data_IF_451600552327
#
_entry.id   IF_451600552327
#
_cell.length_a   1.000
_cell.length_b   1.000
_cell.length_c   1.000
_cell.angle_alpha   90.00
_cell.angle_beta   90.00
_cell.angle_gamma   90.00
#
_symmetry.space_group_name_H-M   'P 1'
#
loop_
_entity.id
_entity.type
_entity.pdbx_description
1 polymer ?
#
# COMPACT_ATOMS: atom_id res chain seq x y z
N UNK A 1 -19.34 14.48 -10.64
CA UNK A 1 -18.78 14.58 -11.72
C UNK A 1 -19.34 12.83 -11.84
N UNK A 2 -19.52 12.24 -12.84
CA UNK A 2 -20.01 11.02 -13.12
C UNK A 2 -18.92 9.21 -12.62
N UNK A 3 -19.39 8.37 -12.13
CA UNK A 3 -18.62 7.65 -11.73
C UNK A 3 -18.21 6.91 -13.39
N UNK A 4 -17.05 6.02 -13.28
CA UNK A 4 -16.60 5.24 -14.32
C UNK A 4 -15.83 3.96 -14.05
N UNK A 5 -16.05 3.26 -14.88
CA UNK A 5 -15.35 1.64 -14.66
C UNK A 5 -13.69 2.09 -14.26
N UNK A 6 -13.19 0.91 -13.06
CA UNK A 6 -11.53 1.12 -12.82
C UNK A 6 -11.03 1.80 -12.84
N UNK A 7 -9.81 1.80 -13.40
CA UNK A 7 -8.92 2.78 -13.11
C UNK A 7 -8.21 3.04 -14.49
N UNK A 8 -8.94 3.98 -14.55
CA UNK A 8 -8.96 4.74 -16.08
C UNK A 8 -8.68 6.40 -16.35
N UNK A 9 -7.81 6.89 -14.68
CA UNK A 9 -7.38 8.34 -14.69
C UNK A 9 -8.80 9.39 -14.69
N UNK A 10 -9.92 8.48 -14.78
CA UNK A 10 -11.29 9.37 -14.24
C UNK A 10 -11.89 9.54 -13.06
N UNK A 11 -12.49 9.94 -12.21
CA UNK A 11 -12.91 10.24 -10.86
C UNK A 11 -13.93 8.68 -10.77
N UNK A 12 -14.26 7.83 -10.25
CA UNK A 12 -15.10 6.69 -9.46
C UNK A 12 -15.88 7.31 -8.39
N UNK A 13 -17.36 7.68 -8.71
CA UNK A 13 -17.51 7.60 -7.59
C UNK A 13 -18.22 6.67 -6.73
N UNK A 14 -17.97 6.06 -5.64
CA UNK A 14 -18.14 5.51 -5.06
C UNK A 14 -19.89 5.70 -3.96
N UNK A 15 -19.73 4.90 -3.29
CA UNK A 15 -21.14 5.03 -2.31
C UNK A 15 -20.51 6.52 -1.37
N UNK A 16 -19.56 6.41 -1.01
CA UNK A 16 -19.46 7.06 0.11
C UNK A 16 -17.89 7.18 -0.01
N UNK A 17 -17.62 7.10 -1.42
CA UNK A 17 -16.21 7.71 -1.61
C UNK A 17 -15.57 7.66 -2.93
N UNK A 18 -14.43 7.92 -3.04
CA UNK A 18 -13.93 8.18 -4.94
C UNK A 18 -12.92 7.76 -4.91
N UNK A 19 -12.05 7.25 -6.19
CA UNK A 19 -11.13 7.54 -6.19
C UNK A 19 -10.78 8.01 -7.97
N UNK A 20 -9.65 7.80 -8.10
CA UNK A 20 -9.41 8.11 -9.73
C UNK A 20 -7.59 8.07 -9.99
N UNK A 21 -7.86 7.94 -11.33
CA UNK A 21 -6.11 8.20 -11.59
C UNK A 21 -5.45 9.32 -12.05
N UNK A 22 -4.38 9.18 -11.05
CA UNK A 22 -3.62 10.93 -11.04
C UNK A 22 -3.12 11.06 -12.31
N UNK A 23 -2.57 10.09 -13.02
CA UNK A 23 -2.35 9.95 -14.46
C UNK A 23 -2.58 9.98 -15.80
N UNK A 24 -4.19 9.47 -15.31
CA UNK A 24 -5.05 9.51 -17.07
C UNK A 24 -4.49 7.97 -17.78
N UNK A 25 -3.99 7.31 -16.92
CA UNK A 25 -3.36 6.22 -17.69
C UNK A 25 -4.43 4.90 -16.98
N UNK A 26 -4.17 3.62 -17.26
CA UNK A 26 -4.81 2.18 -17.08
C UNK A 26 -3.96 2.13 -15.86
N UNK A 27 -4.73 1.41 -14.82
CA UNK A 27 -3.69 1.00 -13.32
C UNK A 27 -4.11 -0.70 -13.57
N UNK A 28 -2.95 -1.16 -13.88
CA UNK A 28 -3.18 -2.87 -13.84
C UNK A 28 -2.92 -3.58 -12.83
N UNK A 29 -2.11 -3.00 -11.66
CA UNK A 29 -1.86 -3.71 -10.48
C UNK A 29 -3.26 -4.09 -9.56
N UNK A 30 -3.74 -5.66 -9.75
CA UNK A 30 -4.74 -5.71 -9.20
C UNK A 30 -4.82 -5.99 -7.54
N UNK A 31 -3.35 -5.73 -7.12
CA UNK A 31 -3.53 -6.04 -5.38
C UNK A 31 -3.72 -4.42 -5.08
N UNK A 32 -3.51 -3.43 -5.62
CA UNK A 32 -3.24 -2.07 -5.47
C UNK A 32 -5.28 -1.78 -5.70
N UNK A 33 -5.25 -1.89 -6.85
CA UNK A 33 -7.06 -1.80 -6.67
C UNK A 33 -8.09 -2.87 -5.74
N UNK A 34 -7.51 -3.68 -5.28
CA UNK A 34 -8.41 -4.62 -4.27
C UNK A 34 -8.24 -3.57 -2.90
N UNK A 35 -7.16 -3.41 -2.73
CA UNK A 35 -6.86 -2.36 -1.66
C UNK A 35 -7.62 -1.17 -1.75
N UNK A 36 -7.84 -0.41 -2.78
CA UNK A 36 -8.56 0.30 -3.41
C UNK A 36 -10.00 0.67 -3.04
N UNK A 37 -10.80 -0.94 -3.52
CA UNK A 37 -11.75 -1.12 -3.89
C UNK A 37 -12.26 -1.20 -2.05
N UNK A 38 -11.86 -1.77 -1.40
CA UNK A 38 -12.05 -2.25 -0.01
C UNK A 38 -12.17 -0.34 0.61
N UNK A 39 -11.20 0.35 0.76
CA UNK A 39 -11.35 1.68 1.07
C UNK A 39 -12.23 2.55 0.36
N UNK A 40 -12.68 2.26 -0.66
CA UNK A 40 -14.10 2.81 -1.17
C UNK A 40 -14.80 2.72 -0.81
N UNK A 41 -15.29 1.13 -0.25
CA UNK A 41 -16.49 0.70 0.57
C UNK A 41 -16.62 1.21 1.87
N UNK A 42 -15.23 1.51 2.79
CA UNK A 42 -15.39 2.19 3.86
C UNK A 42 -15.08 3.67 3.78
N UNK A 43 -15.81 4.06 2.59
CA UNK A 43 -16.03 5.82 2.67
C UNK A 43 -14.83 6.89 2.28
N UNK A 44 -13.73 5.67 2.16
CA UNK A 44 -12.03 7.19 1.67
C UNK A 44 -12.24 6.86 0.23
N UNK A 45 -11.30 8.31 0.41
CA UNK A 45 -10.79 9.01 -0.73
C UNK A 45 -9.80 8.41 -1.09
N UNK A 46 -9.32 7.56 -2.57
CA UNK A 46 -8.31 7.17 -3.03
C UNK A 46 -7.80 7.58 -4.36
N UNK A 47 -6.56 7.71 -4.47
CA UNK A 47 -5.63 8.32 -5.54
C UNK A 47 -4.97 7.57 -5.80
N UNK A 48 -4.67 6.75 -7.17
CA UNK A 48 -3.99 5.72 -7.61
C UNK A 48 -2.78 6.89 -8.17
N UNK A 49 -1.31 6.23 -7.60
CA UNK A 49 -0.07 6.90 -7.69
C UNK A 49 0.97 5.99 -9.33
N UNK A 50 0.78 6.76 -9.82
CA UNK A 50 1.51 6.00 -11.02
C UNK A 50 2.97 5.91 -11.34
N UNK A 51 3.86 5.12 -11.77
CA UNK A 51 5.18 5.32 -12.03
C UNK A 51 5.45 5.89 -13.47
N UNK A 52 6.41 6.83 -13.67
CA UNK A 52 6.57 7.62 -14.67
C UNK A 52 7.90 6.88 -15.13
N UNK A 53 7.61 7.09 -16.82
CA UNK A 53 8.95 6.06 -17.08
C UNK A 53 10.57 6.55 -17.08
N UNK A 54 10.11 8.25 -16.97
CA UNK A 54 11.42 9.05 -16.47
C UNK A 54 11.63 8.84 -14.83
N UNK A 55 11.11 8.56 -14.13
CA UNK A 55 11.89 8.04 -13.09
C UNK A 55 12.70 7.25 -12.49
N UNK A 56 13.36 7.28 -12.30
CA UNK A 56 14.47 5.88 -11.79
C UNK A 56 13.46 5.29 -9.98
N UNK A 57 13.12 5.81 -9.95
CA UNK A 57 12.56 5.51 -8.34
C UNK A 57 11.01 5.26 -8.15
N UNK A 58 10.25 4.07 -8.23
CA UNK A 58 9.23 4.01 -7.91
C UNK A 58 8.33 4.95 -6.99
N UNK A 59 6.72 4.92 -6.88
CA UNK A 59 5.86 5.67 -6.70
C UNK A 59 5.54 4.59 -5.73
N UNK A 60 4.84 4.62 -4.04
CA UNK A 60 3.44 3.92 -3.69
C UNK A 60 2.47 3.75 -4.45
N UNK A 61 1.91 3.24 -4.42
CA UNK A 61 0.64 2.81 -5.65
C UNK A 61 -0.91 3.84 -5.05
N UNK A 62 -0.98 4.15 -3.66
CA UNK A 62 -1.71 4.80 -3.72
C UNK A 62 -1.77 6.26 -2.56
N UNK A 63 -2.39 6.94 -2.55
CA UNK A 63 -2.74 7.82 -1.75
C UNK A 63 -4.33 8.00 -0.79
N UNK A 64 -4.22 7.94 0.17
CA UNK A 64 -5.57 7.88 0.87
C UNK A 64 -5.89 8.91 1.63
N UNK A 65 -7.27 8.98 1.57
CA UNK A 65 -7.49 10.73 1.98
C UNK A 65 -6.83 11.42 2.14
N UNK A 66 -6.37 11.74 1.08
CA UNK A 66 -4.86 12.87 0.93
C UNK A 66 -4.36 12.91 2.41
N UNK A 67 -4.29 12.00 3.40
CA UNK A 67 -3.97 11.70 4.42
C UNK A 67 -2.09 10.92 4.50
N UNK A 68 -2.72 9.53 3.67
CA UNK A 68 -1.10 8.84 4.27
C UNK A 68 -1.18 8.09 2.41
N UNK A 69 0.05 7.78 2.38
CA UNK A 69 0.59 7.11 1.24
C UNK A 69 0.64 5.55 2.15
N UNK A 70 0.09 4.45 0.70
CA UNK A 70 0.09 3.24 1.03
C UNK A 70 0.86 2.08 -0.30
N UNK A 71 1.79 1.54 -0.26
CA UNK A 71 2.29 0.81 -1.01
C UNK A 71 1.94 -0.69 -0.63
N UNK A 72 1.22 -1.39 -1.81
CA UNK A 72 0.59 -2.98 -1.49
C UNK A 72 1.69 -3.48 -2.12
N UNK A 73 1.79 -4.84 -1.35
CA UNK A 73 2.76 -5.82 -1.62
C UNK A 73 2.06 -7.18 -1.94
N UNK A 74 1.22 -8.11 -2.50
CA UNK A 74 0.40 -9.04 -2.63
C UNK A 74 1.62 -10.31 -2.83
N UNK A 75 1.30 -10.72 -2.07
CA UNK A 75 2.10 -12.85 -1.41
C UNK A 75 1.13 -13.15 -1.32
N UNK A 76 1.77 -14.65 -2.13
CA UNK A 76 1.31 -15.85 -2.28
C UNK A 76 2.49 -16.93 -1.59
N UNK A 77 3.49 -16.71 -1.56
CA UNK A 77 4.84 -17.51 -0.86
C UNK A 77 4.45 -17.36 0.96
N UNK A 78 4.81 -19.07 1.35
CA UNK A 78 4.77 -18.78 3.24
C UNK A 78 5.97 -18.83 3.60
N UNK A 79 7.37 -18.21 2.83
CA UNK A 79 8.39 -17.78 3.09
C UNK A 79 9.05 -16.54 3.68
N UNK A 80 9.58 -16.65 5.02
CA UNK A 80 9.27 -15.45 5.74
C UNK A 80 10.66 -14.03 5.17
N UNK A 81 11.53 -14.63 4.69
CA UNK A 81 12.28 -14.16 3.60
C UNK A 81 11.83 -13.07 2.57
N UNK A 82 10.87 -13.70 2.08
CA UNK A 82 10.21 -12.88 0.96
C UNK A 82 9.57 -11.74 1.30
N UNK A 83 8.42 -12.47 2.66
CA UNK A 83 8.02 -11.02 2.77
C UNK A 83 8.81 -9.99 3.47
N UNK A 84 9.63 -10.35 4.20
CA UNK A 84 10.84 -9.25 4.55
C UNK A 84 11.62 -8.35 3.80
N UNK A 85 11.59 -9.09 2.49
CA UNK A 85 11.99 -8.49 0.95
C UNK A 85 10.91 -7.48 0.98
N UNK A 86 9.65 -8.01 0.74
CA UNK A 86 8.47 -6.86 0.13
C UNK A 86 8.49 -5.69 0.93
N UNK A 87 8.15 -6.28 2.50
CA UNK A 87 8.29 -4.93 3.21
C UNK A 87 9.07 -3.87 3.08
N UNK A 88 11.04 -4.31 3.17
CA UNK A 88 11.88 -3.45 2.71
C UNK A 88 11.60 -2.62 1.23
N UNK A 89 10.98 -3.38 0.58
CA UNK A 89 10.99 -2.49 -0.70
C UNK A 89 9.82 -1.53 -0.66
N UNK A 90 8.86 -2.32 -0.16
CA UNK A 90 7.80 -1.04 -0.29
C UNK A 90 8.40 -0.02 1.04
N UNK A 91 9.01 0.23 1.90
CA UNK A 91 9.48 1.56 2.73
C UNK A 91 10.32 1.75 2.26
N UNK A 92 11.14 1.44 0.74
CA UNK A 92 12.06 2.13 0.20
C UNK A 92 11.17 3.19 -1.01
N UNK A 93 9.91 2.25 -1.76
CA UNK A 93 9.25 3.49 -2.11
C UNK A 93 8.77 4.62 -1.75
N UNK A 94 8.39 4.65 -0.22
CA UNK A 94 7.91 5.17 0.18
C UNK A 94 8.61 6.15 1.07
N UNK A 95 10.51 6.22 1.06
CA UNK A 95 11.06 6.91 1.20
C UNK A 95 11.06 7.45 0.24
N UNK A 96 11.70 6.78 -1.10
CA UNK A 96 11.49 7.85 -2.10
C UNK A 96 10.82 8.34 -2.97
N UNK A 97 9.15 8.45 -2.39
CA UNK A 97 8.42 9.38 -2.66
C UNK A 97 8.93 10.84 -1.25
N UNK A 98 9.18 10.18 -0.49
CA UNK A 98 8.87 11.53 0.37
C UNK A 98 10.39 12.09 0.18
N UNK A 99 11.30 11.70 -0.29
CA UNK A 99 12.09 12.62 -0.97
C UNK A 99 12.25 13.25 -1.99
N UNK A 100 11.00 13.44 -2.59
CA UNK A 100 10.48 14.37 -4.13
C UNK A 100 9.79 15.46 -3.37
N UNK A 101 9.14 15.45 -1.55
CA UNK A 101 8.70 16.30 -0.92
C UNK A 101 9.34 17.86 -1.14
N UNK A 102 9.00 19.00 -1.09
CA UNK A 102 9.46 20.45 -0.69
C UNK A 102 10.10 20.10 0.81
N UNK A 103 11.28 20.38 1.50
CA UNK A 103 11.66 20.33 2.48
C UNK A 103 10.87 21.32 3.83
N UNK A 104 10.43 22.18 3.32
CA UNK A 104 9.59 23.13 3.81
C UNK A 104 8.20 22.81 3.82
N UNK A 105 7.69 21.10 3.47
CA UNK A 105 6.68 20.67 3.78
C UNK A 105 6.11 19.52 4.26
N UNK A 106 5.54 19.21 5.50
CA UNK A 106 5.25 18.22 5.92
C UNK A 106 5.07 16.89 5.09
N UNK A 107 5.22 15.69 5.32
CA UNK A 107 5.47 14.58 4.57
C UNK A 107 4.47 13.57 4.82
N UNK A 108 3.83 12.88 4.03
CA UNK A 108 2.25 12.04 4.42
C UNK A 108 2.78 10.68 5.27
N UNK A 109 2.50 10.22 6.56
CA UNK A 109 3.00 9.37 6.63
C UNK A 109 2.90 7.61 5.61
N UNK A 110 3.40 6.86 5.80
CA UNK A 110 3.45 5.88 4.69
C UNK A 110 2.97 4.58 5.44
N UNK A 111 2.29 4.02 4.78
CA UNK A 111 2.20 2.16 5.31
C UNK A 111 2.37 1.10 4.09
N UNK A 112 2.60 0.42 5.02
CA UNK A 112 2.99 -1.20 3.70
C UNK A 112 1.51 -2.14 3.97
N UNK A 113 1.15 -2.41 2.93
CA UNK A 113 -0.12 -3.24 3.06
C UNK A 113 0.68 -4.43 2.32
N UNK A 114 0.52 -5.79 3.23
CA UNK A 114 1.16 -6.85 2.83
C UNK A 114 -0.36 -8.04 2.34
N UNK A 115 -0.80 -8.12 1.00
CA UNK A 115 -2.01 -8.26 0.82
C UNK A 115 -1.79 -9.99 0.44
N UNK A 116 -1.91 -10.57 1.32
CA UNK A 116 -1.88 -12.13 1.77
C UNK A 116 -2.80 -12.80 0.51
N UNK A 117 -2.25 -13.63 -0.71
CA UNK A 117 -2.59 -14.40 -1.63
C UNK A 117 -2.83 -15.58 -1.12
N UNK A 118 -2.55 -16.15 0.00
CA UNK A 118 -2.00 -17.71 0.24
C UNK A 118 -3.38 -18.27 0.75
N UNK A 119 -3.63 -19.34 0.39
CA UNK A 119 -5.14 -19.90 1.04
C UNK A 119 -5.24 -19.81 2.28
N UNK A 120 -4.38 -20.61 3.08
CA UNK A 120 -4.24 -20.94 4.86
C UNK A 120 -3.94 -18.89 4.84
N UNK A 121 -4.92 -18.98 5.46
CA UNK A 121 -4.45 -17.55 6.69
C UNK A 121 -3.98 -18.00 7.50
N UNK A 122 -4.04 -18.79 8.55
CA UNK A 122 -2.41 -19.45 9.88
C UNK A 122 -1.25 -19.77 9.20
N UNK A 123 -1.14 -20.31 7.64
CA UNK A 123 0.25 -20.45 7.02
C UNK A 123 0.96 -18.95 6.76
N UNK A 124 -0.15 -18.22 6.16
CA UNK A 124 0.31 -16.87 5.61
C UNK A 124 0.39 -15.68 6.46
N UNK A 125 -0.16 -15.91 7.77
CA UNK A 125 -0.20 -14.90 9.18
C UNK A 125 1.39 -15.31 9.73
N UNK A 126 1.27 -16.78 10.08
CA UNK A 126 2.56 -17.02 10.80
C UNK A 126 4.28 -16.43 9.69
N UNK A 127 3.94 -16.87 8.65
CA UNK A 127 4.98 -16.11 7.66
C UNK A 127 4.89 -14.90 7.68
N UNK A 128 3.81 -14.37 7.56
CA UNK A 128 3.87 -12.95 7.80
C UNK A 128 4.88 -12.04 9.11
N UNK A 129 3.94 -12.94 10.42
CA UNK A 129 4.69 -12.60 11.79
C UNK A 129 6.28 -12.63 11.56
N UNK A 130 6.88 -13.61 10.95
CA UNK A 130 8.48 -14.17 11.02
C UNK A 130 8.98 -13.54 9.87
N UNK A 131 8.41 -12.34 8.88
CA UNK A 131 9.32 -11.91 8.18
C UNK A 131 9.16 -10.22 8.97
N UNK A 132 7.82 -10.37 9.13
CA UNK A 132 8.26 -8.71 10.21
C UNK A 132 8.89 -8.77 11.26
N UNK A 133 9.02 -9.91 11.76
CA UNK A 133 10.29 -9.64 13.18
C UNK A 133 11.47 -9.73 12.45
N UNK A 134 11.69 -10.40 11.22
CA UNK A 134 12.89 -10.36 10.76
C UNK A 134 13.17 -8.92 10.56
N UNK A 135 12.31 -8.32 10.11
CA UNK A 135 12.58 -6.38 9.39
C UNK A 135 12.83 -5.49 10.70
N UNK A 136 12.08 -5.61 11.94
CA UNK A 136 11.89 -5.51 13.16
C UNK A 136 13.72 -5.63 13.72
N UNK A 137 13.86 -6.73 13.75
CA UNK A 137 15.19 -6.97 14.46
C UNK A 137 16.56 -6.48 13.60
N UNK A 138 16.33 -6.31 12.34
CA UNK A 138 16.94 -5.65 11.42
C UNK A 138 16.97 -4.05 11.68
N UNK A 139 16.30 -3.79 12.66
CA UNK A 139 16.02 -1.96 12.75
C UNK A 139 15.29 -1.04 11.41
N UNK A 140 14.92 -1.94 10.50
CA UNK A 140 14.48 -1.87 9.05
C UNK A 140 12.55 -1.17 9.12
N UNK A 141 12.09 -1.41 10.12
CA UNK A 141 10.35 -1.23 10.19
C UNK A 141 10.22 0.79 10.27
N UNK A 142 10.20 1.07 9.12
CA UNK A 142 10.11 2.80 9.30
C UNK A 142 8.89 3.29 9.18
N UNK A 143 7.28 2.26 9.77
CA UNK A 143 6.22 3.03 9.84
C UNK A 143 5.27 1.60 10.12
N UNK A 144 4.06 1.98 9.94
CA UNK A 144 3.31 0.99 10.07
C UNK A 144 3.04 -0.12 9.11
N UNK A 145 3.10 -1.25 9.19
CA UNK A 145 2.49 -2.80 8.31
C UNK A 145 1.56 -3.14 8.57
N UNK A 146 0.80 -3.38 7.52
CA UNK A 146 -0.83 -3.96 7.56
C UNK A 146 -0.37 -5.55 7.09
N UNK A 147 -1.14 -6.40 7.36
CA UNK A 147 -1.22 -7.84 6.84
C UNK A 147 -2.82 -7.90 6.78
N UNK A 148 -3.08 -7.93 5.55
CA UNK A 148 -4.69 -8.43 4.69
C UNK A 148 -4.88 -9.41 4.31
N UNK A 149 -6.17 -9.88 5.22
CA UNK A 149 -7.10 -11.36 4.48
C UNK A 149 -8.02 -11.38 4.53
N UNK A 150 -8.88 -11.68 3.17
CA UNK A 150 -10.18 -11.69 3.05
C UNK A 150 -10.97 -10.37 3.74
N UNK A 151 -10.61 -9.03 3.08
CA UNK A 151 -11.38 -7.64 3.98
C UNK A 151 -10.96 -7.44 5.38
N UNK A 152 -9.95 -8.48 6.13
CA UNK A 152 -9.41 -8.50 7.29
C UNK A 152 -8.41 -7.61 7.71
N UNK A 153 -8.16 -6.49 8.69
CA UNK A 153 -6.62 -5.91 8.93
C UNK A 153 -6.19 -6.31 10.18
N UNK A 154 -4.92 -6.48 10.13
CA UNK A 154 -3.86 -6.88 10.86
C UNK A 154 -2.84 -5.89 11.36
N UNK A 155 -2.29 -4.92 12.17
CA UNK A 155 -2.24 -4.15 12.09
C UNK A 155 -0.83 -3.85 13.02
N UNK A 156 0.47 -3.79 12.37
CA UNK A 156 1.71 -4.01 13.01
C UNK A 156 2.71 -2.47 12.80
N UNK A 157 3.23 -2.49 13.91
CA UNK A 157 3.93 -1.00 14.06
C UNK A 157 4.79 -1.16 15.14
N UNK A 158 5.65 -0.59 15.69
CA UNK A 158 6.37 -0.63 16.49
C UNK A 158 5.99 0.45 17.84
N UNK A 159 5.80 -0.03 18.94
CA UNK A 159 5.72 0.42 19.95
C UNK A 159 6.41 1.66 20.44
N UNK A 160 5.67 2.80 20.61
CA UNK A 160 6.45 3.77 21.46
C UNK A 160 7.19 3.49 22.81
N UNK A 161 8.15 3.42 22.89
CA UNK A 161 8.97 3.66 24.32
C UNK A 161 7.90 4.84 25.61
#
# INVERSE_FOLDING_TARGET
MGGYGGASGKAKKEKDGCYYDSQNDKVTDKNAIEVADNYLKWGFHVVFLHERPEEKKGRPDLFVNFEFLAEVKGISSPKANKIANRINEAFDQIEDAWSRYPDDKPKPPGKVIILSRHASFEIGFRAFCEGYKEVERKGFIRGEVEFWFEGKIYVFKEEDE
#
